data_IF_415312305673
#
_entry.id   IF_415312305673
#
_cell.length_a   1.000
_cell.length_b   1.000
_cell.length_c   1.000
_cell.angle_alpha   90.00
_cell.angle_beta   90.00
_cell.angle_gamma   90.00
#
_symmetry.space_group_name_H-M   'P 1'
#
loop_
_entity.id
_entity.type
_entity.pdbx_description
1 polymer ?
#
# COMPACT_ATOMS: atom_id res chain seq x y z
N UNK A 1 -1.68 -0.54 -10.29
CA UNK A 1 -0.32 -0.18 -9.58
C UNK A 1 -0.09 0.90 -8.60
N UNK A 2 0.12 1.82 -9.29
CA UNK A 2 0.73 3.34 -8.77
C UNK A 2 -0.65 3.48 -7.41
N UNK A 3 -2.03 3.34 -7.47
CA UNK A 3 -2.99 3.98 -6.48
C UNK A 3 -2.57 3.01 -5.49
N UNK A 4 -2.30 1.81 -5.59
CA UNK A 4 -2.42 0.84 -4.87
C UNK A 4 -1.10 1.24 -4.05
N UNK A 5 -0.28 1.31 -4.94
CA UNK A 5 1.44 1.71 -3.73
C UNK A 5 1.16 2.81 -3.15
N UNK A 6 0.04 3.75 -3.34
CA UNK A 6 -0.46 5.42 -2.81
C UNK A 6 -1.22 4.82 -1.28
N UNK A 7 -2.24 3.88 -1.37
CA UNK A 7 -2.94 3.54 -0.61
C UNK A 7 -1.88 2.84 0.57
N UNK A 8 -1.06 2.01 0.05
CA UNK A 8 -0.20 0.98 0.92
C UNK A 8 0.76 1.79 1.53
N UNK A 9 1.46 2.57 1.01
CA UNK A 9 2.60 3.20 1.01
C UNK A 9 2.25 4.19 2.89
N UNK A 10 0.74 4.75 2.60
CA UNK A 10 0.32 5.47 3.68
C UNK A 10 -0.30 4.90 4.52
N UNK A 11 -0.53 3.69 4.19
CA UNK A 11 -1.33 2.30 5.41
C UNK A 11 0.51 2.17 6.14
N UNK A 12 1.60 1.73 5.58
CA UNK A 12 2.54 1.38 5.96
C UNK A 12 3.48 2.44 6.83
N UNK A 13 3.07 3.58 6.71
CA UNK A 13 3.37 4.84 7.41
C UNK A 13 2.64 5.04 8.85
N UNK A 14 1.11 4.81 8.70
CA UNK A 14 0.25 5.21 10.23
C UNK A 14 0.80 3.78 10.51
N UNK A 15 0.83 2.96 10.36
CA UNK A 15 1.09 1.67 11.23
C UNK A 15 2.07 1.36 11.70
N UNK A 16 3.33 1.96 11.00
CA UNK A 16 4.65 1.74 11.59
C UNK A 16 5.05 2.63 12.70
N UNK A 17 4.46 4.08 12.57
CA UNK A 17 4.44 4.88 13.56
C UNK A 17 3.54 5.26 14.85
N UNK A 18 2.52 4.47 14.73
CA UNK A 18 1.45 4.35 14.99
C UNK A 18 1.53 2.70 16.25
N UNK A 19 2.42 2.03 15.66
CA UNK A 19 2.45 0.75 15.95
C UNK A 19 2.44 0.32 17.73
N UNK A 20 2.35 0.98 18.71
CA UNK A 20 2.47 1.13 19.56
C UNK A 20 0.92 1.19 20.53
N UNK A 21 0.59 2.25 20.19
CA UNK A 21 -0.79 2.81 20.13
C UNK A 21 -1.74 1.89 19.84
N UNK A 22 -2.17 1.11 18.62
CA UNK A 22 -2.83 -0.15 17.62
C UNK A 22 -2.44 -1.13 18.88
N UNK A 23 -0.91 -1.35 18.66
CA UNK A 23 -1.05 -2.72 19.77
C UNK A 23 -1.95 -2.39 21.17
N UNK A 24 -1.89 -1.21 22.04
CA UNK A 24 -2.23 -1.39 23.07
C UNK A 24 -3.62 -1.00 23.10
N UNK A 25 -4.59 -0.31 22.28
CA UNK A 25 -5.64 -0.27 22.26
C UNK A 25 -6.50 -1.52 21.78
N UNK A 26 -5.94 -2.76 20.68
CA UNK A 26 -6.37 -3.81 20.70
C UNK A 26 -6.10 -4.78 21.49
N UNK A 27 -4.87 -4.84 22.13
CA UNK A 27 -4.29 -6.27 22.61
C UNK A 27 -4.28 -5.96 24.26
N UNK A 28 -4.13 -4.69 24.80
CA UNK A 28 -4.02 -4.13 25.96
C UNK A 28 -5.30 -4.36 27.10
N UNK A 29 -5.41 -6.10 27.40
CA UNK A 29 -6.43 -6.05 27.97
C UNK A 29 -6.37 -7.58 28.88
N UNK A 30 -6.67 -7.59 30.28
CA UNK A 30 -6.62 -8.80 31.09
C UNK A 30 -4.90 -8.91 31.48
N UNK A 31 -4.92 -10.14 31.17
CA UNK A 31 -2.83 -10.19 31.49
C UNK A 31 -2.37 -9.93 30.62
N UNK A 32 -2.44 -9.29 29.67
CA UNK A 32 -1.07 -8.75 28.00
C UNK A 32 -1.08 -7.74 28.82
N UNK A 33 0.96 -7.44 29.37
CA UNK A 33 1.64 -6.89 29.87
C UNK A 33 2.19 -5.92 28.61
N UNK A 34 2.86 -4.70 29.51
CA UNK A 34 3.41 -3.36 28.45
C UNK A 34 4.53 -3.55 27.93
N UNK A 35 4.94 -5.49 28.73
CA UNK A 35 6.55 -5.51 27.95
C UNK A 35 6.05 -6.17 26.13
N UNK A 36 4.96 -7.06 26.83
CA UNK A 36 4.33 -8.04 25.30
C UNK A 36 4.00 -6.95 24.79
N UNK A 37 3.28 -5.47 24.88
CA UNK A 37 2.72 -4.55 23.75
C UNK A 37 4.33 -4.23 23.11
N UNK A 38 5.13 -3.82 23.68
CA UNK A 38 6.34 -3.35 23.24
C UNK A 38 7.00 -4.30 22.02
N UNK A 39 6.96 -5.35 22.47
CA UNK A 39 7.04 -6.48 21.52
C UNK A 39 6.40 -6.83 20.26
N UNK A 40 5.22 -7.10 20.50
CA UNK A 40 4.39 -7.25 19.67
C UNK A 40 4.33 -5.81 18.13
N UNK A 41 4.05 -4.14 19.39
CA UNK A 41 4.01 -3.09 18.17
C UNK A 41 5.44 -3.20 17.45
N UNK A 42 6.76 -3.42 18.18
CA UNK A 42 8.13 -3.76 16.88
C UNK A 42 8.09 -4.66 15.79
N UNK A 43 7.33 -5.66 16.44
CA UNK A 43 6.90 -6.97 14.81
C UNK A 43 5.90 -6.22 14.29
N UNK A 44 4.94 -5.36 14.33
CA UNK A 44 3.92 -4.52 13.43
C UNK A 44 4.75 -3.62 12.47
N UNK A 45 5.48 -2.58 13.60
CA UNK A 45 6.36 -1.33 12.80
C UNK A 45 7.22 -2.45 12.19
N UNK A 46 7.86 -3.29 12.04
CA UNK A 46 8.39 -4.09 10.89
C UNK A 46 7.47 -5.03 9.35
N UNK A 47 6.60 -5.31 10.22
CA UNK A 47 5.62 -5.86 9.18
C UNK A 47 4.82 -4.47 8.20
N UNK A 48 4.47 -3.28 8.93
CA UNK A 48 4.47 -2.30 8.17
C UNK A 48 4.93 -1.92 6.89
N UNK A 49 6.13 -1.78 6.86
CA UNK A 49 7.36 -1.35 5.89
C UNK A 49 6.28 -3.01 4.55
N UNK A 50 6.23 -3.89 5.34
CA UNK A 50 5.69 -4.54 4.03
C UNK A 50 4.83 -4.75 3.44
N UNK A 51 3.86 -4.08 3.38
CA UNK A 51 2.50 -3.66 3.21
C UNK A 51 3.05 -3.41 1.53
N UNK A 52 3.23 -2.27 1.49
CA UNK A 52 3.31 -2.29 -0.18
C UNK A 52 3.83 -3.44 -0.87
N UNK A 53 4.76 -4.21 -0.53
CA UNK A 53 5.22 -4.83 -1.22
C UNK A 53 4.28 -6.24 -1.67
N UNK A 54 4.02 -6.59 -0.45
CA UNK A 54 2.46 -7.74 -0.22
C UNK A 54 1.48 -7.21 -1.36
N UNK A 55 1.01 -5.79 -1.58
CA UNK A 55 -0.34 -5.55 -2.64
C UNK A 55 0.61 -5.35 -4.20
N UNK A 56 1.72 -4.91 -4.02
CA UNK A 56 2.42 -5.14 -5.04
C UNK A 56 2.44 -6.49 -5.82
N UNK A 57 2.76 -7.30 -4.98
CA UNK A 57 3.17 -8.85 -5.35
C UNK A 57 1.64 -9.70 -5.94
N UNK A 58 1.03 -9.19 -5.19
CA UNK A 58 -0.56 -9.91 -5.60
C UNK A 58 -1.20 -9.11 -6.93
N UNK A 59 -0.73 -8.01 -7.40
CA UNK A 59 -1.32 -7.15 -8.47
C UNK A 59 -0.60 -7.69 -9.56
N UNK A 60 0.92 -7.83 -9.77
CA UNK A 60 2.04 -8.07 -10.84
C UNK A 60 1.51 -9.84 -10.93
N UNK A 61 1.38 -10.67 -9.67
CA UNK A 61 1.56 -12.04 -10.35
C UNK A 61 -0.30 -12.04 -11.05
N UNK A 62 -1.13 -11.32 -10.66
CA UNK A 62 -2.51 -11.56 -11.22
C UNK A 62 -2.31 -10.75 -12.96
N UNK A 63 -1.05 -9.96 -12.94
CA UNK A 63 -0.53 -9.51 -14.55
C UNK A 63 -0.03 -10.92 -15.56
N UNK A 64 0.57 -11.42 -14.41
CA UNK A 64 1.11 -12.59 -15.23
C UNK A 64 0.31 -13.67 -15.57
N UNK A 65 -0.78 -13.83 -14.29
CA UNK A 65 -2.18 -14.66 -14.98
C UNK A 65 -2.65 -14.12 -16.10
N UNK A 66 -2.96 -12.90 -16.37
CA UNK A 66 -3.59 -12.02 -17.45
C UNK A 66 -3.08 -12.29 -18.94
N UNK A 67 -1.15 -12.60 -18.64
CA UNK A 67 -0.98 -13.05 -19.70
C UNK A 67 -0.69 -14.71 -20.21
N UNK A 68 -1.38 -14.92 -19.56
CA UNK A 68 -1.20 -16.63 -19.80
C UNK A 68 -0.05 -17.01 -19.09
N UNK A 69 1.17 -16.60 -18.13
CA UNK A 69 2.21 -16.49 -18.38
C UNK A 69 1.84 -17.36 -16.23
N UNK A 70 1.73 -18.68 -15.87
CA UNK A 70 1.24 -19.00 -14.51
C UNK A 70 2.79 -19.60 -13.96
N UNK A 71 3.58 -20.17 -14.87
CA UNK A 71 4.79 -20.52 -14.23
C UNK A 71 6.37 -19.53 -13.77
N UNK A 72 6.20 -18.37 -14.21
CA UNK A 72 6.81 -17.05 -13.80
C UNK A 72 6.81 -16.68 -12.37
N UNK A 73 5.49 -16.45 -12.05
CA UNK A 73 4.67 -16.15 -10.45
C UNK A 73 5.36 -17.41 -9.74
N UNK A 74 4.97 -18.66 -9.96
CA UNK A 74 4.86 -19.43 -9.32
C UNK A 74 6.88 -20.29 -8.75
N UNK A 75 7.40 -19.87 -9.75
CA UNK A 75 8.49 -20.38 -10.01
C UNK A 75 9.16 -19.19 -8.75
N UNK A 76 9.38 -18.07 -9.15
CA UNK A 76 9.90 -16.94 -8.30
C UNK A 76 9.39 -17.15 -6.90
N UNK A 77 7.82 -17.47 -6.52
CA UNK A 77 7.79 -17.47 -5.13
C UNK A 77 7.97 -18.60 -4.54
N UNK A 78 8.48 -19.64 -5.37
CA UNK A 78 8.99 -20.89 -4.76
C UNK A 78 10.51 -20.47 -4.42
N UNK A 79 10.97 -19.86 -4.74
CA UNK A 79 12.38 -19.41 -5.00
C UNK A 79 12.77 -18.34 -3.73
N UNK A 80 11.97 -17.55 -4.09
CA UNK A 80 11.92 -16.56 -2.63
C UNK A 80 11.42 -17.18 -1.86
N UNK A 81 10.22 -17.98 -1.30
CA UNK A 81 10.29 -18.77 0.43
C UNK A 81 11.66 -19.94 0.51
N UNK A 82 12.18 -20.33 -0.39
CA UNK A 82 12.87 -21.27 -0.37
C UNK A 82 14.39 -20.93 0.37
N UNK A 83 14.46 -19.42 -0.09
CA UNK A 83 15.58 -18.20 0.25
C UNK A 83 15.43 -17.69 1.73
N UNK A 84 14.21 -17.04 2.06
CA UNK A 84 13.72 -16.85 2.76
C UNK A 84 13.57 -17.87 4.47
N UNK A 85 13.79 -19.14 4.30
CA UNK A 85 13.58 -20.02 5.23
C UNK A 85 14.94 -20.19 6.03
N UNK A 86 15.72 -20.10 6.01
CA UNK A 86 17.11 -19.80 6.12
C UNK A 86 17.37 -18.56 6.78
N UNK A 87 16.80 -17.54 6.37
CA UNK A 87 16.60 -16.32 6.83
C UNK A 87 15.65 -16.29 8.28
N UNK A 88 14.65 -16.70 8.50
CA UNK A 88 13.63 -17.49 9.56
C UNK A 88 14.49 -17.67 10.38
N UNK A 89 14.75 -18.98 9.84
CA UNK A 89 16.19 -19.46 11.21
C UNK A 89 17.12 -18.77 11.92
N UNK A 90 17.90 -17.98 11.01
CA UNK A 90 18.72 -17.64 11.53
C UNK A 90 18.54 -15.72 12.28
N UNK A 91 17.42 -15.19 12.23
CA UNK A 91 16.93 -13.81 12.61
C UNK A 91 16.24 -14.31 13.86
N UNK A 92 15.43 -15.31 13.84
CA UNK A 92 14.26 -15.58 14.78
C UNK A 92 15.19 -16.05 16.13
N UNK A 93 16.63 -16.90 15.91
CA UNK A 93 17.54 -16.95 16.85
C UNK A 93 18.65 -15.69 17.35
N UNK A 94 18.22 -14.90 16.12
CA UNK A 94 19.39 -13.56 17.09
C UNK A 94 18.17 -12.39 17.54
N UNK A 95 17.25 -12.06 17.06
CA UNK A 95 15.68 -10.74 17.38
C UNK A 95 14.60 -11.43 17.65
N UNK A 96 14.33 -12.68 18.25
CA UNK A 96 13.09 -13.11 18.76
C UNK A 96 12.11 -13.40 17.44
N UNK A 97 11.40 -12.53 18.08
CA UNK A 97 9.57 -11.99 17.50
C UNK A 97 10.38 -10.87 16.16
N UNK A 98 10.78 -10.29 16.24
CA UNK A 98 11.49 -9.34 15.32
C UNK A 98 12.40 -9.40 14.41
N UNK A 99 12.92 -10.73 14.70
CA UNK A 99 13.49 -11.06 13.56
C UNK A 99 12.89 -11.96 13.12
N UNK A 100 11.81 -12.73 13.00
CA UNK A 100 10.99 -13.21 12.49
C UNK A 100 10.30 -12.31 11.49
N UNK A 101 9.74 -11.13 12.28
CA UNK A 101 8.83 -9.46 11.28
C UNK A 101 10.29 -9.47 9.82
N UNK A 102 11.08 -9.63 10.33
CA UNK A 102 11.94 -9.08 9.24
C UNK A 102 12.50 -10.05 8.33
N UNK A 103 12.43 -11.12 8.59
CA UNK A 103 12.37 -12.64 7.66
C UNK A 103 11.65 -12.22 6.58
N UNK A 104 10.34 -11.85 6.93
CA UNK A 104 9.15 -12.25 6.69
C UNK A 104 8.97 -10.88 5.40
N UNK A 105 9.39 -9.78 6.00
CA UNK A 105 9.56 -8.49 5.45
C UNK A 105 10.60 -8.61 4.31
N UNK A 106 11.44 -8.73 4.67
CA UNK A 106 12.77 -9.25 3.40
C UNK A 106 12.06 -10.48 2.35
N UNK A 107 11.55 -11.36 2.74
CA UNK A 107 11.33 -12.51 1.67
C UNK A 107 10.12 -11.76 0.69
N UNK A 108 9.16 -10.97 1.36
CA UNK A 108 7.93 -10.86 0.24
C UNK A 108 8.78 -9.28 -0.65
N UNK A 109 9.66 -8.64 0.23
CA UNK A 109 10.16 -7.36 -0.53
C UNK A 109 11.22 -8.05 -1.74
N UNK A 110 11.96 -9.29 -1.59
CA UNK A 110 12.67 -9.95 -2.48
C UNK A 110 11.92 -10.22 -3.62
N UNK A 111 10.99 -10.97 -3.44
CA UNK A 111 9.71 -11.68 -4.34
C UNK A 111 9.04 -10.46 -5.07
N UNK A 112 8.76 -9.57 -4.29
CA UNK A 112 7.97 -8.62 -4.92
C UNK A 112 9.22 -7.96 -6.20
N UNK A 113 10.55 -7.67 -5.64
CA UNK A 113 11.39 -7.41 -6.39
C UNK A 113 11.67 -7.88 -7.83
N UNK A 114 12.11 -9.15 -7.56
CA UNK A 114 12.26 -9.97 -8.62
C UNK A 114 11.00 -10.48 -9.39
N UNK A 115 9.87 -10.44 -9.42
CA UNK A 115 8.78 -10.38 -9.78
C UNK A 115 8.49 -9.18 -10.48
N UNK A 116 8.13 -8.16 -10.16
CA UNK A 116 8.48 -6.81 -10.76
C UNK A 116 9.21 -6.62 -11.63
N UNK A 117 10.91 -6.71 -11.84
CA UNK A 117 11.85 -7.07 -12.35
C UNK A 117 11.63 -7.82 -13.56
N UNK A 118 11.43 -9.15 -13.69
CA UNK A 118 10.97 -9.73 -14.68
C UNK A 118 10.08 -9.45 -15.45
N UNK A 119 8.52 -9.02 -14.62
CA UNK A 119 7.60 -8.22 -15.78
C UNK A 119 7.82 -6.92 -16.21
N UNK A 120 8.96 -6.29 -15.63
CA UNK A 120 9.53 -4.81 -16.36
C UNK A 120 10.10 -5.17 -17.86
N UNK A 121 11.36 -6.56 -17.63
CA UNK A 121 12.08 -6.78 -18.86
C UNK A 121 10.95 -7.56 -19.90
N UNK A 122 10.18 -8.15 -19.65
CA UNK A 122 9.31 -8.66 -20.95
C UNK A 122 8.24 -7.44 -21.01
N UNK A 123 7.87 -6.38 -20.67
CA UNK A 123 6.30 -5.71 -20.97
C UNK A 123 6.94 -4.35 -21.40
N UNK A 124 7.93 -3.70 -20.73
CA UNK A 124 7.68 -2.00 -20.62
C UNK A 124 8.81 -1.56 -20.95
N UNK A 125 10.46 -2.47 -20.97
CA UNK A 125 11.56 -1.91 -21.10
C UNK A 125 11.67 -0.45 -20.84
N UNK A 126 12.42 0.47 -21.10
CA UNK A 126 13.04 1.83 -21.08
C UNK A 126 12.13 2.97 -20.63
N UNK A 127 10.36 2.40 -20.85
CA UNK A 127 9.45 3.38 -20.25
C UNK A 127 9.21 2.52 -18.74
N UNK A 128 9.84 2.08 -18.31
CA UNK A 128 9.80 0.97 -16.59
C UNK A 128 10.42 2.02 -16.02
N UNK A 129 11.55 2.89 -16.38
CA UNK A 129 12.43 3.82 -15.31
C UNK A 129 11.68 4.74 -15.24
N UNK A 130 10.57 5.29 -15.92
CA UNK A 130 9.81 6.42 -15.01
C UNK A 130 8.45 5.72 -14.25
N UNK A 131 8.15 4.36 -14.17
CA UNK A 131 7.19 3.77 -13.01
C UNK A 131 8.14 4.14 -12.09
N UNK A 132 9.07 3.48 -11.78
CA UNK A 132 10.20 2.86 -10.86
C UNK A 132 10.44 4.08 -9.79
N UNK A 133 10.63 6.06 -10.47
CA UNK A 133 10.74 6.64 -10.57
C UNK A 133 9.78 6.98 -9.68
N UNK A 134 8.51 7.30 -9.76
CA UNK A 134 7.19 7.21 -9.28
C UNK A 134 6.48 6.54 -8.04
N UNK A 135 7.58 5.39 -7.99
CA UNK A 135 7.14 4.18 -6.62
C UNK A 135 8.04 4.66 -5.47
N UNK A 136 9.43 5.47 -6.20
CA UNK A 136 10.30 5.62 -5.44
C UNK A 136 10.28 6.85 -4.60
N UNK A 137 9.37 7.75 -5.03
CA UNK A 137 8.97 9.10 -4.90
C UNK A 137 8.13 8.83 -3.72
N UNK A 138 7.03 8.23 -4.33
CA UNK A 138 5.92 7.52 -2.97
C UNK A 138 6.21 6.73 -1.95
N UNK A 139 7.56 6.09 -1.97
CA UNK A 139 8.32 5.50 -0.76
C UNK A 139 8.85 6.34 0.32
N UNK A 140 9.40 7.64 -0.83
CA UNK A 140 10.43 8.68 -0.09
C UNK A 140 9.48 9.77 0.65
N UNK A 141 8.13 9.67 -0.01
CA UNK A 141 7.37 10.58 1.13
C UNK A 141 6.20 9.99 1.85
N UNK A 142 6.19 8.83 1.73
CA UNK A 142 6.33 7.70 2.86
C UNK A 142 6.77 7.83 4.10
N UNK A 143 8.29 7.32 3.94
CA UNK A 143 9.20 7.53 4.92
C UNK A 143 9.23 9.27 5.60
N UNK A 144 8.85 10.32 4.63
CA UNK A 144 8.96 11.82 5.06
C UNK A 144 7.49 11.85 5.54
N UNK A 145 6.57 11.42 5.47
CA UNK A 145 5.40 11.05 6.46
C UNK A 145 5.69 10.82 7.90
N UNK A 146 6.16 9.20 7.66
CA UNK A 146 6.63 8.93 8.56
C UNK A 146 6.97 9.64 9.77
N UNK A 147 8.36 10.42 9.50
CA UNK A 147 9.35 10.70 10.45
C UNK A 147 8.32 12.27 10.83
N UNK A 148 7.12 13.04 10.27
CA UNK A 148 6.86 13.81 10.22
C UNK A 148 5.81 13.77 11.37
N UNK A 149 5.29 12.28 11.14
CA UNK A 149 4.66 11.61 12.56
C UNK A 149 5.27 11.78 13.65
N UNK A 150 6.44 10.88 13.31
CA UNK A 150 7.01 10.67 15.07
C UNK A 150 7.29 11.81 15.57
N UNK A 151 7.65 12.81 14.93
CA UNK A 151 7.90 14.77 15.33
C UNK A 151 6.76 15.04 16.18
N UNK A 152 5.12 14.21 15.07
CA UNK A 152 4.25 15.30 15.86
C UNK A 152 3.65 14.33 16.98
N UNK A 153 3.86 12.85 17.14
CA UNK A 153 3.96 12.30 18.14
C UNK A 153 4.89 12.31 19.65
N UNK A 154 5.97 12.77 19.01
CA UNK A 154 6.80 13.37 20.42
C UNK A 154 6.55 14.89 21.11
N UNK A 155 6.01 15.53 20.06
CA UNK A 155 5.13 16.53 20.49
C UNK A 155 3.86 16.25 21.34
N UNK A 156 3.08 15.22 21.37
CA UNK A 156 1.99 14.88 21.57
C UNK A 156 1.82 14.61 23.42
N UNK A 157 3.07 13.69 22.85
CA UNK A 157 3.46 12.79 23.87
C UNK A 157 4.16 13.36 25.35
N UNK A 158 3.90 14.81 25.25
CA UNK A 158 4.24 15.79 26.59
C UNK A 158 3.19 15.84 27.05
N UNK A 159 1.99 15.74 26.13
CA UNK A 159 1.11 16.46 26.82
C UNK A 159 -0.12 15.42 27.00
N UNK A 160 -0.11 14.07 26.58
CA UNK A 160 -0.60 12.52 26.76
C UNK A 160 0.04 11.74 26.45
N UNK A 161 0.08 11.36 27.60
CA UNK A 161 1.25 9.39 27.68
C UNK A 161 -0.03 8.52 26.79
N UNK A 162 1.49 7.81 26.27
CA UNK A 162 0.60 6.75 25.25
C UNK A 162 0.34 5.41 26.20
N UNK A 163 0.49 5.36 27.64
CA UNK A 163 0.17 4.14 28.73
C UNK A 163 -1.52 4.52 28.97
N UNK A 164 -2.14 5.71 28.63
CA UNK A 164 -3.45 5.83 28.82
C UNK A 164 -4.14 5.13 27.71
N UNK A 165 -5.32 5.42 27.80
CA UNK A 165 -6.29 4.32 26.68
C UNK A 165 -7.09 5.94 25.86
N UNK A 166 -7.32 6.75 26.80
CA UNK A 166 -7.79 8.04 26.05
C UNK A 166 -6.47 8.78 25.51
N UNK A 167 -5.38 8.47 25.75
CA UNK A 167 -4.36 9.22 25.82
C UNK A 167 -3.75 8.74 24.18
N UNK A 168 -4.04 7.14 24.06
CA UNK A 168 -3.76 6.06 23.06
C UNK A 168 -4.52 6.44 21.75
N UNK A 169 -5.80 6.41 22.53
CA UNK A 169 -6.67 7.04 21.21
C UNK A 169 -6.65 8.79 20.63
N UNK A 170 -6.46 9.79 21.24
CA UNK A 170 -6.17 10.84 20.99
C UNK A 170 -5.05 11.24 19.89
N UNK A 171 -3.78 10.12 20.09
CA UNK A 171 -2.58 9.73 19.36
C UNK A 171 -3.02 9.10 18.37
N UNK A 172 -3.47 8.46 18.59
CA UNK A 172 -4.02 7.25 16.78
C UNK A 172 -4.88 8.75 16.13
N UNK A 173 -5.73 9.53 16.50
CA UNK A 173 -7.11 10.14 15.75
C UNK A 173 -5.97 11.23 14.94
N UNK A 174 -4.87 11.91 16.39
CA UNK A 174 -4.43 12.67 15.71
C UNK A 174 -3.16 12.54 15.01
N UNK A 175 -2.18 11.90 15.22
CA UNK A 175 -1.12 11.11 14.58
C UNK A 175 -1.70 10.44 13.36
N UNK A 176 -2.88 9.76 13.06
CA UNK A 176 -3.10 9.09 11.94
C UNK A 176 -3.71 10.30 10.80
N UNK A 177 -4.56 11.10 11.07
CA UNK A 177 -4.39 12.60 10.66
C UNK A 177 -3.27 13.56 10.15
N UNK A 178 -2.41 13.71 10.92
CA UNK A 178 -1.24 14.07 10.38
C UNK A 178 -0.35 13.52 9.78
N UNK A 179 -0.16 12.21 9.62
CA UNK A 179 0.50 11.57 8.93
C UNK A 179 -0.04 11.42 7.41
N UNK A 180 -1.56 11.09 7.67
CA UNK A 180 -2.12 11.29 6.51
C UNK A 180 -2.31 12.80 5.73
N UNK A 181 -1.94 13.70 6.55
CA UNK A 181 -2.02 15.08 6.03
C UNK A 181 -0.46 15.27 5.41
N UNK A 182 0.66 15.22 6.45
CA UNK A 182 2.00 14.89 5.64
C UNK A 182 2.27 14.65 4.54
N UNK A 183 1.89 13.05 4.45
CA UNK A 183 2.02 11.94 2.83
C UNK A 183 1.59 13.23 1.91
N UNK A 184 0.18 13.75 2.45
CA UNK A 184 -0.68 14.24 1.27
C UNK A 184 0.39 15.97 0.39
N UNK A 185 0.56 16.31 1.69
CA UNK A 185 1.63 17.56 1.35
C UNK A 185 2.65 17.21 0.82
N UNK A 186 3.77 16.39 1.19
CA UNK A 186 5.32 15.61 0.49
C UNK A 186 4.58 15.23 -0.66
N UNK A 187 3.98 14.46 -0.67
CA UNK A 187 3.35 14.03 -2.40
C UNK A 187 3.07 14.73 -2.91
N UNK A 188 1.81 15.73 -2.98
CA UNK A 188 1.71 17.01 -4.04
C UNK A 188 3.08 18.02 -3.98
N UNK A 189 4.33 18.00 -3.40
CA UNK A 189 5.25 18.69 -3.32
C UNK A 189 6.09 18.05 -3.99
N UNK A 190 6.34 16.91 -4.30
CA UNK A 190 7.11 15.64 -4.78
C UNK A 190 6.74 15.80 -6.47
N UNK A 191 5.62 16.60 -7.16
CA UNK A 191 4.48 16.66 -7.81
C UNK A 191 4.76 15.09 -8.20
N UNK A 192 4.00 14.23 -7.69
CA UNK A 192 3.90 13.06 -8.09
C UNK A 192 2.68 12.83 -8.70
N UNK A 193 2.65 11.92 -10.34
CA UNK A 193 1.83 12.18 -11.22
C UNK A 193 0.36 11.37 -10.81
N UNK A 194 0.44 10.72 -9.98
CA UNK A 194 -0.58 9.92 -9.15
C UNK A 194 -1.42 10.92 -8.24
N UNK A 195 -1.13 11.64 -7.66
CA UNK A 195 -1.74 12.62 -6.49
C UNK A 195 -2.48 13.88 -7.26
N UNK A 196 -1.86 13.91 -8.75
CA UNK A 196 -2.81 14.67 -9.57
C UNK A 196 -3.51 14.35 -10.29
N UNK A 197 -3.63 13.07 -10.55
CA UNK A 197 -4.79 12.41 -10.98
C UNK A 197 -6.08 11.87 -10.17
N UNK A 198 -5.74 12.44 -8.98
CA UNK A 198 -6.58 12.64 -7.70
C UNK A 198 -7.81 13.75 -7.88
N UNK A 199 -7.11 14.73 -8.36
CA UNK A 199 -7.33 16.15 -8.71
C UNK A 199 -8.01 16.33 -10.00
N UNK A 200 -8.13 15.28 -11.35
CA UNK A 200 -8.37 15.70 -12.13
C UNK A 200 -9.51 14.52 -12.59
N UNK A 201 -10.19 13.78 -11.33
CA UNK A 201 -11.39 13.28 -11.28
C UNK A 201 -12.69 14.05 -11.07
N UNK A 202 -12.81 14.84 -11.90
CA UNK A 202 -13.97 15.12 -12.38
C UNK A 202 -15.13 14.40 -13.42
N UNK A 203 -13.98 13.38 -13.91
CA UNK A 203 -15.36 12.62 -15.08
C UNK A 203 -15.46 11.42 -14.75
N UNK A 204 -15.55 10.92 -13.54
CA UNK A 204 -16.11 9.66 -12.99
C UNK A 204 -17.62 9.48 -13.09
N UNK A 205 -17.76 10.35 -13.38
CA UNK A 205 -19.67 10.90 -13.67
C UNK A 205 -20.25 10.59 -15.11
N UNK A 206 -19.24 10.58 -15.86
CA UNK A 206 -19.72 10.02 -17.31
C UNK A 206 -19.08 8.60 -17.88
N UNK A 207 -20.18 7.93 -17.70
CA UNK A 207 -20.19 6.46 -18.24
C UNK A 207 -19.65 6.54 -19.90
N UNK A 208 -19.17 5.51 -20.30
CA UNK A 208 -18.79 5.61 -21.53
C UNK A 208 -19.89 5.61 -22.15
N UNK A 209 -20.25 6.25 -23.19
CA UNK A 209 -21.31 6.31 -24.03
C UNK A 209 -20.81 4.57 -25.02
N UNK A 210 -21.59 3.35 -24.06
CA UNK A 210 -21.37 1.75 -25.77
C UNK A 210 -22.27 2.81 -27.10
N UNK A 211 -21.25 2.77 -27.48
CA UNK A 211 -21.63 2.55 -29.40
C UNK A 211 -21.86 1.36 -29.98
N UNK A 212 -23.46 1.38 -30.01
CA UNK A 212 -24.53 0.39 -30.15
C UNK A 212 -25.37 0.26 -29.44
N UNK A 213 -26.35 1.14 -28.64
CA UNK A 213 -27.38 1.07 -27.96
C UNK A 213 -28.36 1.99 -29.35
N UNK A 214 -29.25 0.82 -30.08
CA UNK A 214 -30.02 1.25 -31.11
C UNK A 214 -31.03 1.85 -29.96
N UNK A 215 -31.15 3.13 -29.86
CA UNK A 215 -32.74 3.77 -29.26
C UNK A 215 -32.65 5.72 -29.43
N UNK A 216 -31.81 6.18 -29.35
CA UNK A 216 -31.66 7.49 -29.84
C UNK A 216 -32.33 7.93 -31.42
N UNK A 217 -33.76 7.78 -31.39
CA UNK A 217 -34.61 8.09 -32.79
C UNK A 217 -34.27 9.74 -32.46
N UNK A 218 -33.91 10.09 -33.73
CA UNK A 218 -34.03 12.23 -33.84
C UNK A 218 -35.88 11.63 -33.79
N UNK A 219 -35.81 13.05 -32.93
CA UNK A 219 -37.32 13.52 -32.88
C UNK A 219 -37.26 14.64 -34.69
N UNK A 220 -38.12 13.94 -35.72
CA UNK A 220 -37.61 14.62 -36.85
C UNK A 220 -38.60 13.35 -38.18
N UNK A 221 -38.76 12.56 -38.00
CA UNK A 221 -38.83 11.74 -39.41
C UNK A 221 -40.64 11.20 -39.27
N UNK A 222 -41.14 11.63 -39.68
CA UNK A 222 -42.94 10.68 -40.29
C UNK A 222 -42.65 9.31 -40.90
N UNK A 223 -43.61 8.34 -40.28
CA UNK A 223 -43.75 7.09 -40.47
C UNK A 223 -43.87 7.05 -42.04
N UNK A 224 -43.09 5.85 -42.84
CA UNK A 224 -43.00 5.87 -44.07
C UNK A 224 -44.38 5.68 -44.42
N UNK A 225 -44.70 5.12 -46.20
CA UNK A 225 -46.11 4.91 -46.62
C UNK A 225 -46.03 3.39 -46.77
N UNK A 226 -47.09 2.52 -46.12
CA UNK A 226 -47.04 1.63 -46.75
C UNK A 226 -47.82 1.14 -47.73
N UNK A 227 -46.54 0.19 -48.38
CA UNK A 227 -47.29 -0.34 -50.02
C UNK A 227 -47.21 -2.09 -49.36
N UNK A 228 -48.32 -2.78 -49.79
CA UNK A 228 -48.64 -3.48 -49.80
C UNK A 228 -48.12 -4.32 -51.14
N UNK A 229 -47.73 -5.04 -51.79
CA UNK A 229 -48.40 -6.44 -52.53
C UNK A 229 -46.55 -7.24 -52.31
#
# INVERSE_FOLDING_TARGET
>A
LRWVFLVSCLAAAVFGVLSREVVLVVFKRGAFRIEDTLQTASALAVFSIGIPFWCAQTIVARGFFAMKDTWTPTLVGTGAWLATIPAYYLLTQRMGVRGLALAGTGGILLYAMVLYGILMAKTVGRKGLSEIREYLKLALAGGGAAWVGSLLLDRLSRYFSWESLPGSLVRLAAGGAGIAAAYYLIGRLLRSGTVRSIRRRGDILRPPRVAGSPGAAAPGAGPPPFTGE
#
